data_IF_689539034519
#
_entry.id   IF_689539034519
#
_cell.length_a   1.000
_cell.length_b   1.000
_cell.length_c   1.000
_cell.angle_alpha   90.00
_cell.angle_beta   90.00
_cell.angle_gamma   90.00
#
_symmetry.space_group_name_H-M   'P 1'
#
loop_
_entity.id
_entity.type
_entity.pdbx_description
1 polymer ?
#
# COMPACT_ATOMS: atom_id res chain seq x y z
N UNK A 1 -52.25 23.20 -6.70
CA UNK A 1 -52.67 22.22 -6.17
C UNK A 1 -54.15 22.04 -6.65
N UNK A 2 -54.27 20.81 -6.63
CA UNK A 2 -55.57 20.08 -7.61
C UNK A 2 -56.51 21.01 -6.72
N UNK A 3 -56.52 20.97 -5.53
CA UNK A 3 -58.08 21.54 -4.80
C UNK A 3 -58.53 22.68 -5.38
N UNK A 4 -57.21 23.74 -5.76
CA UNK A 4 -57.39 25.04 -6.26
C UNK A 4 -57.81 25.22 -8.03
N UNK A 5 -57.22 24.23 -8.16
CA UNK A 5 -58.02 23.87 -9.86
C UNK A 5 -59.19 23.52 -9.79
N UNK A 6 -59.51 22.95 -8.77
CA UNK A 6 -60.96 22.12 -8.68
C UNK A 6 -62.14 23.60 -8.43
N UNK A 7 -62.14 24.16 -7.51
CA UNK A 7 -62.42 25.73 -7.67
C UNK A 7 -62.44 26.58 -8.72
N UNK A 8 -61.23 26.76 -9.27
CA UNK A 8 -61.08 28.02 -10.23
C UNK A 8 -61.70 27.18 -11.65
N UNK A 9 -61.63 25.85 -11.79
CA UNK A 9 -62.34 25.17 -13.23
C UNK A 9 -64.21 25.64 -13.23
N UNK A 10 -64.17 26.20 -14.55
CA UNK A 10 -65.32 26.56 -15.10
C UNK A 10 -66.19 24.69 -16.03
N UNK A 11 -65.51 24.32 -16.51
CA UNK A 11 -66.06 22.85 -16.87
C UNK A 11 -66.50 21.96 -16.37
N UNK A 12 -67.77 21.43 -16.52
CA UNK A 12 -68.34 20.33 -15.79
C UNK A 12 -67.44 19.15 -16.04
N UNK A 13 -66.46 18.68 -17.41
CA UNK A 13 -65.90 17.96 -17.47
C UNK A 13 -64.47 17.64 -16.84
N UNK A 14 -63.62 19.03 -16.69
CA UNK A 14 -62.45 19.08 -16.28
C UNK A 14 -62.75 19.25 -14.43
N UNK A 15 -63.69 19.54 -13.98
CA UNK A 15 -64.27 19.55 -12.60
C UNK A 15 -64.30 17.95 -12.15
N UNK A 16 -64.57 16.79 -13.31
CA UNK A 16 -64.64 15.55 -12.68
C UNK A 16 -63.22 14.81 -12.90
N UNK A 17 -62.33 15.52 -14.02
CA UNK A 17 -61.17 14.70 -14.15
C UNK A 17 -60.44 14.99 -12.87
N UNK A 18 -60.58 16.80 -12.44
CA UNK A 18 -59.83 16.86 -11.19
C UNK A 18 -59.97 16.31 -10.02
N UNK A 19 -61.67 15.64 -10.06
CA UNK A 19 -61.82 15.16 -8.63
C UNK A 19 -61.52 13.74 -8.62
N UNK A 20 -61.49 12.94 -9.49
CA UNK A 20 -61.16 11.70 -10.11
C UNK A 20 -59.42 11.85 -9.50
N UNK A 21 -58.65 12.88 -9.61
CA UNK A 21 -57.55 12.97 -9.50
C UNK A 21 -57.23 13.19 -8.26
N UNK A 22 -57.56 13.93 -7.05
CA UNK A 22 -57.99 14.34 -6.29
C UNK A 22 -58.28 12.25 -5.27
N UNK A 23 -59.51 12.02 -5.49
CA UNK A 23 -60.03 10.78 -4.81
C UNK A 23 -58.90 10.05 -5.15
N UNK A 24 -57.94 9.79 -6.06
CA UNK A 24 -57.33 8.60 -6.23
C UNK A 24 -55.80 8.89 -5.48
N UNK A 25 -55.56 10.15 -5.14
CA UNK A 25 -54.31 10.69 -4.42
C UNK A 25 -55.12 10.74 -3.10
N UNK A 26 -55.80 11.06 -2.51
CA UNK A 26 -56.35 10.64 -0.93
C UNK A 26 -56.30 9.45 -0.92
N UNK A 27 -56.13 8.05 -1.76
CA UNK A 27 -56.48 7.04 -1.83
C UNK A 27 -55.43 5.91 -1.86
N UNK A 28 -54.16 6.93 -2.49
CA UNK A 28 -52.76 6.00 -3.03
C UNK A 28 -51.62 7.07 -2.43
N UNK A 29 -51.73 7.97 -2.48
CA UNK A 29 -50.74 9.19 -2.39
C UNK A 29 -49.83 8.79 -1.53
N UNK A 30 -50.19 8.62 0.16
CA UNK A 30 -49.62 8.60 1.10
C UNK A 30 -48.73 6.95 0.40
N UNK A 31 -49.02 5.91 0.22
CA UNK A 31 -48.43 4.79 -0.38
C UNK A 31 -47.46 4.68 -1.64
N UNK A 32 -47.82 5.76 -2.19
CA UNK A 32 -46.83 5.98 -3.36
C UNK A 32 -45.58 6.81 -2.95
N UNK A 33 -46.08 8.19 -1.84
CA UNK A 33 -44.64 8.53 -1.51
C UNK A 33 -43.88 7.82 -0.65
N UNK A 34 -44.36 6.83 0.09
CA UNK A 34 -43.63 6.22 0.68
C UNK A 34 -43.07 5.04 -0.36
N UNK A 35 -43.58 4.78 -1.21
CA UNK A 35 -42.55 3.23 -1.77
C UNK A 35 -41.45 4.18 -2.31
N UNK A 36 -41.79 5.38 -3.02
CA UNK A 36 -40.96 6.44 -3.97
C UNK A 36 -39.88 6.90 -3.29
N UNK A 37 -39.74 7.32 -1.58
CA UNK A 37 -38.77 7.29 -0.92
C UNK A 37 -38.07 6.39 -1.12
N UNK A 38 -39.10 4.74 -0.86
CA UNK A 38 -38.07 3.79 -0.46
C UNK A 38 -36.84 3.86 -1.47
N UNK A 39 -38.03 3.91 -2.98
CA UNK A 39 -37.37 3.37 -3.59
C UNK A 39 -35.98 4.45 -4.19
N UNK A 40 -36.04 5.64 -3.90
CA UNK A 40 -35.03 6.73 -4.13
C UNK A 40 -34.11 6.26 -2.90
N UNK A 41 -34.09 6.10 -1.60
CA UNK A 41 -33.44 5.46 -0.64
C UNK A 41 -32.36 4.23 -1.07
N UNK A 42 -33.20 3.37 -1.85
CA UNK A 42 -32.28 2.21 -2.50
C UNK A 42 -31.38 2.77 -3.18
N UNK A 43 -31.93 3.18 -4.20
CA UNK A 43 -30.46 3.64 -5.49
C UNK A 43 -29.39 4.38 -4.63
N UNK A 44 -29.73 4.99 -3.98
CA UNK A 44 -28.48 6.02 -2.91
C UNK A 44 -27.43 4.61 -2.53
N UNK A 45 -28.72 3.94 -2.34
CA UNK A 45 -27.57 3.09 -0.86
C UNK A 45 -26.89 2.05 -2.04
N UNK A 46 -27.09 1.78 -3.60
CA UNK A 46 -26.71 0.79 -4.97
C UNK A 46 -25.73 1.70 -4.91
N UNK A 47 -25.88 2.87 -5.11
CA UNK A 47 -24.38 3.47 -6.09
C UNK A 47 -23.50 3.74 -4.66
N UNK A 48 -24.26 4.23 -3.72
CA UNK A 48 -23.04 3.94 -2.36
C UNK A 48 -21.81 2.64 -2.40
N UNK A 49 -22.83 1.49 -2.51
CA UNK A 49 -22.13 0.35 -2.83
C UNK A 49 -21.43 0.13 -3.82
N UNK A 50 -21.73 0.40 -5.19
CA UNK A 50 -21.36 0.37 -6.11
C UNK A 50 -19.85 1.29 -5.82
N UNK A 51 -19.60 1.96 -5.18
CA UNK A 51 -18.41 3.08 -5.33
C UNK A 51 -17.58 2.27 -4.13
N UNK A 52 -17.94 2.34 -2.94
CA UNK A 52 -17.37 1.27 -2.56
C UNK A 52 -16.59 0.35 -2.52
N UNK A 53 -17.32 -0.74 -3.68
CA UNK A 53 -17.09 -1.79 -4.34
C UNK A 53 -15.68 -1.72 -5.31
N UNK A 54 -15.55 -0.58 -6.06
CA UNK A 54 -14.99 -0.48 -7.22
C UNK A 54 -13.66 0.51 -6.44
N UNK A 55 -13.72 0.68 -5.27
CA UNK A 55 -12.39 1.75 -4.36
C UNK A 55 -12.11 0.33 -4.21
N UNK A 56 -12.14 -0.88 -3.60
CA UNK A 56 -11.91 -1.71 -2.40
C UNK A 56 -11.54 -2.98 -4.05
N UNK A 57 -11.81 -3.45 -5.01
CA UNK A 57 -11.07 -3.87 -6.12
C UNK A 57 -10.21 -2.83 -6.72
N UNK A 58 -10.01 -1.59 -6.73
CA UNK A 58 -9.06 -1.06 -7.29
C UNK A 58 -7.89 -1.28 -6.69
N UNK A 59 -8.47 -0.95 -4.85
CA UNK A 59 -7.21 -1.24 -4.24
C UNK A 59 -6.91 -2.85 -3.95
N UNK A 60 -7.14 -3.70 -3.99
CA UNK A 60 -6.99 -5.33 -4.05
C UNK A 60 -6.15 -5.26 -5.28
N UNK A 61 -6.33 -4.37 -6.05
CA UNK A 61 -5.32 -4.60 -7.63
C UNK A 61 -4.19 -3.79 -8.07
N UNK A 62 -4.38 -2.70 -6.89
CA UNK A 62 -3.30 -1.63 -6.74
C UNK A 62 -1.97 -2.56 -6.36
N UNK A 63 -0.72 -2.49 -6.83
CA UNK A 63 0.70 -2.89 -7.27
C UNK A 63 1.42 -1.85 -6.08
N UNK A 64 1.60 -1.46 -5.28
CA UNK A 64 1.96 -0.66 -4.63
C UNK A 64 3.19 -0.75 -4.42
N UNK A 65 4.61 -0.12 -5.24
CA UNK A 65 5.85 -0.12 -4.84
C UNK A 65 5.95 0.68 -3.98
N UNK A 66 6.65 0.24 -2.94
CA UNK A 66 7.65 0.81 -1.84
C UNK A 66 9.35 0.56 -1.66
N UNK A 67 9.55 0.27 -3.06
CA UNK A 67 10.91 0.66 -3.20
C UNK A 67 11.43 1.22 -4.43
N UNK A 68 11.36 2.29 -4.99
CA UNK A 68 11.95 3.26 -5.79
C UNK A 68 13.44 2.98 -5.98
N UNK A 69 13.79 1.64 -6.40
CA UNK A 69 15.43 1.23 -6.78
C UNK A 69 15.49 1.90 -7.99
N UNK A 70 16.08 3.25 -8.10
CA UNK A 70 17.25 3.74 -9.10
C UNK A 70 17.77 3.69 -9.64
N UNK A 71 18.88 2.69 -8.41
CA UNK A 71 19.86 1.80 -9.00
C UNK A 71 19.85 0.48 -8.43
N UNK A 72 20.00 -0.70 -9.06
CA UNK A 72 20.19 -2.09 -8.79
C UNK A 72 21.15 -2.14 -8.00
N UNK A 73 21.13 -3.21 -6.95
CA UNK A 73 22.56 -3.46 -6.52
C UNK A 73 23.37 -4.35 -7.24
N UNK A 74 25.02 -3.57 -7.29
CA UNK A 74 25.51 -3.77 -8.09
C UNK A 74 26.59 -5.03 -7.53
N UNK A 75 26.73 -6.14 -8.18
CA UNK A 75 28.48 -7.35 -7.45
C UNK A 75 29.15 -6.51 -7.34
N UNK A 76 30.04 -6.86 -5.97
CA UNK A 76 31.07 -6.01 -5.99
C UNK A 76 32.07 -6.59 -7.09
N UNK A 77 32.84 -5.55 -7.43
CA UNK A 77 33.95 -6.08 -8.57
C UNK A 77 35.12 -7.07 -8.08
N UNK A 78 35.38 -6.54 -6.51
CA UNK A 78 36.22 -6.87 -5.44
C UNK A 78 36.18 -7.34 -4.50
N UNK A 79 36.66 -8.52 -4.37
CA UNK A 79 36.54 -9.58 -2.93
C UNK A 79 36.48 -8.74 -1.42
N UNK A 80 35.77 -8.22 -0.55
CA UNK A 80 36.00 -7.10 0.31
C UNK A 80 36.94 -7.68 1.06
N UNK A 81 36.74 -9.06 1.32
CA UNK A 81 37.71 -9.47 2.49
C UNK A 81 37.78 -10.98 1.87
N UNK A 82 39.37 -11.26 2.62
CA UNK A 82 40.14 -11.05 3.06
C UNK A 82 40.92 -10.37 1.86
N UNK A 83 41.89 -9.35 2.05
CA UNK A 83 42.96 -8.64 1.73
C UNK A 83 43.85 -9.36 1.48
N UNK A 84 44.60 -10.65 0.48
CA UNK A 84 45.55 -11.05 0.44
C UNK A 84 46.92 -10.38 0.74
N UNK A 85 46.77 -9.43 0.24
CA UNK A 85 48.27 -8.38 0.21
C UNK A 85 48.56 -8.10 1.74
N UNK A 86 47.39 -8.29 2.99
CA UNK A 86 47.88 -7.80 4.25
C UNK A 86 48.38 -8.75 4.87
N UNK A 87 47.64 -9.99 4.15
CA UNK A 87 48.16 -11.08 5.03
C UNK A 87 49.54 -11.55 4.94
N UNK A 88 49.95 -11.43 3.33
CA UNK A 88 51.18 -11.73 2.93
C UNK A 88 52.47 -10.58 3.64
N UNK A 89 52.04 -9.31 3.94
CA UNK A 89 52.88 -7.97 4.35
C UNK A 89 52.99 -8.66 5.59
N UNK A 90 52.06 -9.06 6.82
CA UNK A 90 51.68 -9.29 8.15
C UNK A 90 52.93 -10.47 8.48
N UNK A 91 52.54 -11.65 7.24
CA UNK A 91 53.62 -13.09 7.30
C UNK A 91 54.45 -12.77 7.04
N UNK A 92 55.32 -12.03 6.25
CA UNK A 92 56.59 -11.67 5.71
C UNK A 92 57.30 -11.23 7.31
N UNK A 93 56.46 -9.87 7.15
CA UNK A 93 57.26 -8.79 8.29
C UNK A 93 57.36 -9.95 9.91
N UNK A 94 56.28 -10.58 9.81
CA UNK A 94 56.37 -11.23 11.31
C UNK A 94 57.76 -12.88 11.15
N UNK A 95 57.51 -13.61 10.10
CA UNK A 95 58.34 -14.43 9.86
C UNK A 95 59.99 -13.57 9.85
N UNK A 96 59.75 -12.53 9.33
CA UNK A 96 61.37 -12.13 8.77
C UNK A 96 61.87 -11.52 10.82
N UNK A 97 60.98 -10.91 11.47
CA UNK A 97 61.06 -11.19 12.77
C UNK A 97 61.56 -11.84 13.94
N UNK A 98 61.01 -12.74 13.61
CA UNK A 98 61.04 -14.57 14.43
C UNK A 98 62.08 -15.19 13.98
N UNK A 99 62.54 -14.96 12.97
CA UNK A 99 63.95 -15.43 12.19
C UNK A 99 65.21 -14.73 12.61
N UNK A 100 65.02 -13.73 12.96
CA UNK A 100 66.02 -12.33 13.77
C UNK A 100 66.12 -13.68 15.16
N UNK A 101 64.98 -13.10 15.66
CA UNK A 101 65.07 -14.00 16.75
C UNK A 101 65.58 -15.11 17.39
N UNK A 102 65.44 -16.00 15.95
CA UNK A 102 65.93 -17.28 15.93
C UNK A 102 67.09 -17.54 16.12
N UNK A 103 67.64 -16.90 14.99
CA UNK A 103 69.76 -16.97 15.06
C UNK A 103 69.87 -16.43 16.18
N UNK A 104 69.39 -15.19 16.88
CA UNK A 104 69.95 -14.90 18.23
C UNK A 104 70.12 -15.61 19.40
N UNK A 105 69.10 -16.46 19.32
CA UNK A 105 68.84 -17.85 19.94
C UNK A 105 69.55 -19.04 20.16
N UNK A 106 69.88 -19.33 18.79
CA UNK A 106 70.64 -19.68 18.59
C UNK A 106 71.68 -19.79 18.66
N UNK A 107 72.85 -18.47 18.52
CA UNK A 107 73.94 -18.29 18.85
C UNK A 107 74.73 -17.78 20.48
N UNK A 108 73.46 -17.81 21.01
CA UNK A 108 73.39 -17.49 22.58
C UNK A 108 73.38 -19.15 23.10
N UNK A 109 72.76 -20.14 22.79
CA UNK A 109 72.91 -21.33 23.18
C UNK A 109 74.06 -22.12 22.80
N UNK A 110 74.93 -21.88 21.58
CA UNK A 110 75.84 -21.73 21.01
C UNK A 110 76.96 -21.77 21.90
N UNK A 111 77.25 -20.47 22.36
CA UNK A 111 77.74 -19.63 23.28
C UNK A 111 78.14 -20.72 24.24
N UNK A 112 77.01 -20.39 25.24
CA UNK A 112 76.59 -21.12 26.04
C UNK A 112 77.41 -22.58 26.33
N UNK A 113 76.95 -23.44 25.12
CA UNK A 113 77.38 -24.77 25.12
C UNK A 113 79.42 -24.78 25.22
N UNK A 114 79.54 -23.87 24.39
CA UNK A 114 81.44 -23.72 24.45
C UNK A 114 82.09 -23.09 25.83
N UNK A 115 81.22 -22.42 26.56
CA UNK A 115 81.56 -22.28 27.65
C UNK A 115 81.67 -23.49 29.22
N UNK A 116 80.74 -24.38 28.52
CA UNK A 116 81.07 -25.55 29.97
C UNK A 116 81.52 -26.96 28.86
#
# INVERSE_FOLDING_TARGET
NLFQALVDSKSPEEKRDIKAQIDANMKFGSLFDALEHKRNEMIINIETFKVAYEQAESDANAQFNHKFVVEKAVVADKKEKPKRMIIVLVATLGGFVLGVFFLLIRDKIQELKALN
#
